data_IF_231358476672
#
_entry.id   IF_231358476672
#
_cell.length_a   1.000
_cell.length_b   1.000
_cell.length_c   1.000
_cell.angle_alpha   90.00
_cell.angle_beta   90.00
_cell.angle_gamma   90.00
#
_symmetry.space_group_name_H-M   'P 1'
#
loop_
_entity.id
_entity.type
_entity.pdbx_description
1 polymer ?
#
# COMPACT_ATOMS: atom_id res chain seq x y z
N UNK A 1 -24.01 11.69 -20.70
CA UNK A 1 -23.69 10.01 -21.10
C UNK A 1 -23.94 9.92 -19.02
N UNK A 2 -24.26 9.19 -18.68
CA UNK A 2 -24.58 9.39 -17.36
C UNK A 2 -23.89 7.66 -16.87
N UNK A 3 -23.01 7.71 -16.90
CA UNK A 3 -22.22 6.21 -16.06
C UNK A 3 -21.62 6.80 -14.72
N UNK A 4 -21.45 5.61 -14.41
CA UNK A 4 -20.44 6.01 -12.27
C UNK A 4 -20.33 4.70 -12.29
N UNK A 5 -18.53 4.91 -12.08
CA UNK A 5 -18.06 3.86 -11.36
C UNK A 5 -17.67 3.67 -10.11
N UNK A 6 -17.66 2.78 -9.48
CA UNK A 6 -17.77 2.57 -8.02
C UNK A 6 -15.81 1.92 -8.04
N UNK A 7 -14.77 2.21 -7.06
CA UNK A 7 -14.01 1.64 -6.71
C UNK A 7 -14.02 1.26 -5.05
N UNK A 8 -13.85 -0.02 -4.47
CA UNK A 8 -13.90 -0.49 -3.45
C UNK A 8 -12.41 -0.71 -3.22
N UNK A 9 -12.23 -0.34 -2.06
CA UNK A 9 -10.70 -1.29 -1.27
C UNK A 9 -10.65 -1.26 0.30
N UNK A 10 -10.48 -2.12 0.93
CA UNK A 10 -10.50 -2.35 1.98
C UNK A 10 -9.61 -1.63 2.87
N UNK A 11 -8.36 -0.79 2.53
CA UNK A 11 -7.07 -0.24 3.04
C UNK A 11 -8.02 1.42 2.77
N UNK A 12 -8.15 2.31 3.61
CA UNK A 12 -7.84 3.64 3.08
C UNK A 12 -6.58 4.87 2.73
N UNK A 13 -5.79 3.59 2.92
CA UNK A 13 -4.17 4.48 2.23
C UNK A 13 -4.36 4.07 0.64
N UNK A 14 -4.98 3.13 0.58
CA UNK A 14 -4.78 2.86 -1.34
C UNK A 14 -5.87 3.75 -1.65
N UNK A 15 -6.66 3.88 -1.29
CA UNK A 15 -7.86 4.62 -1.10
C UNK A 15 -7.35 6.07 -1.95
N UNK A 16 -6.78 6.59 -0.97
CA UNK A 16 -6.00 7.85 -1.10
C UNK A 16 -4.99 8.11 -1.82
N UNK A 17 -4.07 7.30 -2.52
CA UNK A 17 -3.04 6.92 -3.40
C UNK A 17 -3.36 6.45 -4.67
N UNK A 18 -4.47 6.26 -4.74
CA UNK A 18 -5.31 6.02 -5.76
C UNK A 18 -6.10 7.22 -6.01
N UNK A 19 -6.34 7.49 -5.37
CA UNK A 19 -7.09 9.29 -5.94
C UNK A 19 -6.22 10.38 -6.04
N UNK A 20 -5.03 10.12 -5.74
CA UNK A 20 -4.08 11.00 -6.31
C UNK A 20 -3.45 10.32 -7.93
N UNK A 21 -3.45 9.37 -7.95
CA UNK A 21 -3.01 9.15 -9.18
C UNK A 21 -4.44 8.93 -10.14
N UNK A 22 -5.71 8.56 -9.78
CA UNK A 22 -6.47 9.14 -10.95
C UNK A 22 -6.68 10.28 -11.20
N UNK A 23 -7.01 11.27 -10.11
CA UNK A 23 -6.66 12.49 -10.49
C UNK A 23 -6.38 13.38 -11.81
N UNK A 24 -5.05 12.68 -11.28
CA UNK A 24 -4.01 12.68 -12.21
C UNK A 24 -4.07 12.52 -13.70
N UNK A 25 -4.08 11.45 -13.72
CA UNK A 25 -4.15 10.64 -14.81
C UNK A 25 -5.50 10.71 -15.53
N UNK A 26 -6.77 10.52 -15.05
CA UNK A 26 -7.99 10.36 -15.47
C UNK A 26 -8.96 11.84 -15.45
N UNK A 27 -8.70 12.51 -14.11
CA UNK A 27 -9.12 13.39 -13.88
C UNK A 27 -8.46 14.74 -15.48
N UNK A 28 -7.48 14.67 -15.14
CA UNK A 28 -6.32 15.70 -16.02
C UNK A 28 -7.09 15.69 -17.58
N UNK A 29 -6.36 14.02 -17.74
CA UNK A 29 -6.68 13.92 -19.40
C UNK A 29 -8.06 13.88 -19.86
N UNK A 30 -8.75 13.32 -18.96
CA UNK A 30 -10.57 12.93 -19.47
C UNK A 30 -11.23 13.38 -18.99
N UNK A 31 -11.12 14.23 -18.01
CA UNK A 31 -11.91 15.29 -17.45
C UNK A 31 -13.21 14.59 -16.68
N UNK A 32 -13.12 13.36 -16.37
CA UNK A 32 -13.95 12.84 -14.81
C UNK A 32 -13.66 13.46 -14.12
N UNK A 33 -14.69 13.55 -13.17
CA UNK A 33 -14.99 14.29 -11.98
C UNK A 33 -14.69 12.94 -10.85
N UNK A 34 -13.54 12.83 -10.10
CA UNK A 34 -13.11 11.87 -9.15
C UNK A 34 -12.83 12.22 -7.55
N UNK A 35 -13.65 11.58 -6.90
CA UNK A 35 -13.68 11.81 -5.06
C UNK A 35 -13.74 10.17 -5.06
N UNK A 36 -13.30 10.67 -3.31
CA UNK A 36 -13.11 9.66 -2.82
C UNK A 36 -14.31 10.05 -1.45
N UNK A 37 -15.07 8.58 -1.40
CA UNK A 37 -16.12 8.98 0.30
C UNK A 37 -15.11 9.31 1.44
N UNK A 38 -16.27 10.00 2.26
CA UNK A 38 -15.73 10.78 3.54
C UNK A 38 -16.28 9.93 4.38
N UNK A 39 -16.08 10.43 5.87
CA UNK A 39 -16.42 9.79 6.98
C UNK A 39 -17.72 10.08 7.22
N UNK A 40 -18.08 11.34 7.28
CA UNK A 40 -19.88 12.31 6.71
C UNK A 40 -20.24 11.68 5.75
N UNK A 41 -21.10 10.19 6.22
CA UNK A 41 -22.43 9.70 5.17
C UNK A 41 -22.95 10.57 4.43
N UNK A 42 -23.67 11.77 5.05
CA UNK A 42 -24.31 12.32 4.34
C UNK A 42 -23.81 13.44 3.42
N UNK A 43 -22.72 13.74 3.44
CA UNK A 43 -22.40 14.26 2.49
C UNK A 43 -21.66 13.51 1.21
N UNK A 44 -21.60 12.37 1.70
CA UNK A 44 -21.30 11.30 0.53
C UNK A 44 -22.79 11.08 -0.94
N UNK A 45 -23.92 11.62 -0.21
CA UNK A 45 -25.18 11.53 -1.38
C UNK A 45 -24.55 12.65 -2.37
N UNK A 46 -23.89 13.44 -1.88
CA UNK A 46 -23.78 14.57 -3.08
C UNK A 46 -22.66 14.37 -3.66
N UNK A 47 -21.92 13.81 -2.96
CA UNK A 47 -20.49 13.14 -3.72
C UNK A 47 -20.79 12.16 -4.86
N UNK A 48 -21.76 11.23 -4.39
CA UNK A 48 -21.83 10.10 -5.37
C UNK A 48 -23.10 10.77 -6.43
N UNK A 49 -23.99 11.98 -6.82
CA UNK A 49 -24.31 12.89 -7.48
C UNK A 49 -23.17 13.50 -8.54
N UNK A 50 -22.39 14.32 -8.23
CA UNK A 50 -21.69 15.18 -8.65
C UNK A 50 -20.61 13.97 -9.59
N UNK A 51 -20.18 13.29 -9.33
CA UNK A 51 -18.68 12.44 -9.54
C UNK A 51 -18.62 11.23 -10.65
N UNK A 52 -18.50 10.85 -11.55
CA UNK A 52 -18.26 9.98 -12.30
C UNK A 52 -17.44 8.32 -11.80
N UNK A 53 -16.16 9.04 -11.15
CA UNK A 53 -15.55 8.09 -10.78
C UNK A 53 -15.40 8.34 -9.08
N UNK A 54 -15.91 7.30 -8.43
CA UNK A 54 -15.99 7.02 -6.44
C UNK A 54 -15.15 5.88 -5.96
N UNK A 55 -14.07 6.84 -4.97
CA UNK A 55 -13.48 6.03 -4.36
C UNK A 55 -14.08 5.72 -2.86
N UNK A 56 -13.38 4.45 -2.49
CA UNK A 56 -14.02 4.51 -1.06
C UNK A 56 -13.55 3.22 0.16
N UNK A 57 -13.70 3.48 0.78
CA UNK A 57 -13.52 2.06 1.48
C UNK A 57 -14.97 1.13 1.97
N UNK A 58 -14.48 -0.18 1.84
CA UNK A 58 -15.88 -1.35 2.23
C UNK A 58 -16.81 -0.65 3.20
N UNK A 59 -15.72 -0.07 3.94
CA UNK A 59 -16.97 0.35 5.25
C UNK A 59 -17.72 1.20 4.89
N UNK A 60 -17.22 2.61 3.99
CA UNK A 60 -17.66 4.23 3.24
C UNK A 60 -18.91 3.19 2.54
N UNK A 61 -18.76 2.25 1.69
CA UNK A 61 -19.16 2.11 0.45
C UNK A 61 -20.63 1.16 1.12
N UNK A 62 -20.33 0.59 1.78
CA UNK A 62 -21.93 -0.03 2.85
C UNK A 62 -22.71 1.06 3.16
N UNK A 63 -22.19 2.22 4.30
CA UNK A 63 -23.17 2.90 4.68
C UNK A 63 -23.96 4.25 3.74
N UNK A 64 -22.91 4.19 2.30
CA UNK A 64 -23.14 4.86 1.78
C UNK A 64 -24.48 4.51 0.22
N UNK A 65 -24.18 2.93 0.41
CA UNK A 65 -25.09 2.53 -0.71
C UNK A 65 -26.39 1.73 0.04
N UNK A 66 -26.63 2.10 1.46
CA UNK A 66 -27.61 2.19 1.80
C UNK A 66 -29.04 3.41 1.98
N UNK A 67 -28.05 4.37 1.21
CA UNK A 67 -28.63 6.07 1.23
C UNK A 67 -29.68 5.70 0.21
N UNK A 68 -30.77 6.25 0.49
CA UNK A 68 -32.18 6.32 -0.87
C UNK A 68 -31.42 6.88 -2.19
N UNK A 69 -30.73 8.10 -1.96
CA UNK A 69 -30.17 8.72 -3.02
C UNK A 69 -29.46 7.61 -4.10
N UNK A 70 -28.97 6.90 -3.41
CA UNK A 70 -27.74 5.82 -4.18
C UNK A 70 -28.18 5.16 -4.81
N UNK A 71 -29.14 4.05 -3.83
CA UNK A 71 -30.08 3.38 -3.72
C UNK A 71 -30.95 3.18 -5.10
N UNK A 72 -31.00 4.28 -5.46
CA UNK A 72 -32.42 5.02 -6.16
C UNK A 72 -31.59 5.00 -7.71
N UNK A 73 -30.16 5.45 -7.73
CA UNK A 73 -29.37 5.80 -8.65
C UNK A 73 -28.47 4.52 -9.17
N UNK A 74 -28.47 3.44 -8.28
CA UNK A 74 -27.98 1.92 -8.56
C UNK A 74 -29.21 1.38 -9.55
N UNK A 75 -30.34 1.63 -8.58
CA UNK A 75 -31.76 0.98 -9.27
C UNK A 75 -31.73 1.35 -10.51
N UNK A 76 -31.80 2.59 -11.23
CA UNK A 76 -32.02 3.16 -12.15
C UNK A 76 -31.05 2.87 -13.07
N UNK A 77 -29.95 1.70 -13.15
CA UNK A 77 -28.72 1.83 -13.65
C UNK A 77 -27.89 2.78 -14.09
N UNK A 78 -27.68 3.96 -13.24
CA UNK A 78 -26.59 4.80 -13.37
C UNK A 78 -25.00 4.20 -12.95
N UNK A 79 -25.03 3.19 -12.22
CA UNK A 79 -23.93 2.87 -12.28
C UNK A 79 -23.92 1.46 -13.13
N UNK A 80 -22.59 1.79 -13.56
CA UNK A 80 -22.06 0.94 -14.68
C UNK A 80 -21.08 -0.21 -14.52
N UNK A 81 -20.11 -0.08 -13.59
CA UNK A 81 -18.96 -0.67 -12.91
C UNK A 81 -18.67 -0.23 -11.84
N UNK A 82 -18.52 -1.41 -10.75
CA UNK A 82 -18.20 -1.72 -9.79
C UNK A 82 -16.88 -2.67 -9.43
N UNK A 83 -15.21 -2.04 -8.99
CA UNK A 83 -14.23 -2.53 -8.83
C UNK A 83 -14.08 -2.74 -7.73
N UNK A 84 -13.80 -4.37 -7.39
CA UNK A 84 -13.55 -4.52 -6.11
C UNK A 84 -11.87 -4.38 -5.91
N UNK A 85 -10.65 -4.40 -4.92
CA UNK A 85 -9.51 -4.14 -4.95
C UNK A 85 -9.42 -5.66 -3.61
N UNK A 86 -8.48 -5.94 -3.11
CA UNK A 86 -7.52 -6.72 -2.70
C UNK A 86 -8.72 -7.55 -2.16
N UNK A 87 -9.31 -8.60 -2.65
CA UNK A 87 -10.38 -9.37 -2.18
C UNK A 87 -9.81 -10.32 -1.04
N UNK A 88 -8.84 -11.00 -0.93
CA UNK A 88 -8.12 -11.40 0.37
C UNK A 88 -7.94 -10.56 1.23
N UNK A 89 -8.61 -9.54 1.32
CA UNK A 89 -8.68 -8.83 2.52
C UNK A 89 -9.73 -8.73 3.01
N UNK A 90 -10.60 -9.42 2.45
CA UNK A 90 -12.08 -9.25 2.46
C UNK A 90 -12.83 -9.12 3.86
N UNK A 91 -13.24 -7.99 4.44
CA UNK A 91 -14.00 -7.74 5.53
C UNK A 91 -15.39 -7.65 5.49
N UNK A 92 -16.14 -7.99 6.79
CA UNK A 92 -17.68 -8.09 7.35
C UNK A 92 -18.25 -6.71 6.55
N UNK A 93 -17.82 -5.94 6.16
CA UNK A 93 -18.41 -4.70 5.31
C UNK A 93 -18.56 -5.07 3.57
N UNK A 94 -16.76 -5.65 3.54
CA UNK A 94 -17.35 -5.78 1.69
C UNK A 94 -18.00 -7.56 1.75
N UNK A 95 -17.68 -7.84 2.49
CA UNK A 95 -18.64 -9.64 2.15
C UNK A 95 -20.76 -9.15 2.65
N UNK A 96 -20.97 -7.83 3.11
CA UNK A 96 -21.92 -7.70 3.51
C UNK A 96 -23.02 -6.80 2.05
N UNK A 97 -21.66 -6.36 2.18
CA UNK A 97 -21.97 -5.56 0.67
C UNK A 97 -22.45 -6.68 -0.41
N UNK A 98 -21.25 -7.22 -0.65
CA UNK A 98 -21.56 -7.84 -1.59
C UNK A 98 -22.97 -9.06 -2.05
N UNK A 99 -22.74 -9.66 -0.72
CA UNK A 99 -24.64 -10.30 -0.67
C UNK A 99 -25.66 -8.93 -0.34
N UNK A 100 -25.42 -8.23 0.07
CA UNK A 100 -26.83 -7.22 -0.17
C UNK A 100 -27.20 -6.80 -1.91
N UNK A 101 -25.70 -6.51 -3.05
CA UNK A 101 -25.72 -6.30 -3.96
C UNK A 101 -26.41 -7.97 -4.96
N UNK A 102 -25.94 -8.80 -4.50
CA UNK A 102 -26.43 -10.30 -5.40
C UNK A 102 -27.91 -10.78 -5.66
N UNK A 103 -28.68 -10.17 -4.88
CA UNK A 103 -29.65 -10.32 -4.58
C UNK A 103 -30.68 -9.84 -5.73
N UNK A 104 -30.47 -8.52 -6.57
CA UNK A 104 -31.17 -7.94 -6.82
C UNK A 104 -30.66 -6.88 -8.27
N UNK A 105 -29.37 -6.62 -8.60
CA UNK A 105 -28.88 -5.39 -9.27
C UNK A 105 -27.54 -6.08 -9.98
N UNK A 106 -26.99 -7.46 -10.09
CA UNK A 106 -25.97 -7.80 -10.89
C UNK A 106 -26.47 -8.63 -12.33
N UNK A 107 -27.35 -8.45 -12.69
CA UNK A 107 -27.76 -8.50 -14.23
C UNK A 107 -27.41 -7.37 -14.97
N UNK A 108 -27.69 -6.38 -14.91
CA UNK A 108 -27.05 -4.91 -15.09
C UNK A 108 -26.16 -4.07 -14.78
N UNK A 109 -24.95 -4.49 -13.93
CA UNK A 109 -24.03 -4.03 -13.25
C UNK A 109 -22.63 -4.69 -13.54
N UNK A 110 -21.35 -4.62 -14.46
CA UNK A 110 -20.41 -5.08 -14.43
C UNK A 110 -19.74 -5.00 -13.08
N UNK A 111 -19.27 -6.04 -12.16
CA UNK A 111 -18.47 -6.72 -11.46
C UNK A 111 -16.80 -6.79 -12.01
N UNK A 112 -15.65 -6.01 -11.18
CA UNK A 112 -14.64 -6.29 -11.50
C UNK A 112 -13.94 -6.76 -9.95
N UNK A 113 -13.59 -7.70 -10.35
CA UNK A 113 -12.96 -8.45 -8.51
C UNK A 113 -11.23 -8.44 -9.02
N UNK A 114 -10.49 -7.80 -7.91
CA UNK A 114 -9.35 -7.92 -8.40
C UNK A 114 -8.96 -8.49 -6.75
N UNK A 115 -7.62 -9.30 -7.29
CA UNK A 115 -7.50 -10.01 -5.87
C UNK A 115 -5.78 -10.50 -6.27
N UNK A 116 -4.86 -10.29 -5.44
CA UNK A 116 -3.60 -10.94 -5.41
C UNK A 116 -3.05 -12.05 -5.65
N UNK A 117 -1.84 -12.57 -5.74
CA UNK A 117 -1.68 -14.24 -6.07
C UNK A 117 -1.89 -15.19 -4.66
N UNK A 118 -2.51 -14.45 -3.60
CA UNK A 118 -2.36 -15.36 -2.17
C UNK A 118 -3.52 -16.54 -2.21
N UNK A 119 -4.89 -15.96 -2.89
CA UNK A 119 -6.18 -16.59 -3.15
C UNK A 119 -5.73 -17.93 -3.84
N UNK A 120 -4.63 -18.09 -4.69
CA UNK A 120 -4.81 -19.08 -5.50
C UNK A 120 -5.63 -20.68 -5.03
N UNK A 121 -5.38 -21.18 -3.89
CA UNK A 121 -5.85 -22.03 -3.73
C UNK A 121 -7.65 -22.05 -3.06
N UNK A 122 -8.50 -21.08 -3.22
CA UNK A 122 -9.93 -20.92 -3.11
C UNK A 122 -10.44 -19.50 -4.42
N UNK A 123 -10.01 -19.40 -5.11
CA UNK A 123 -10.78 -19.28 -6.14
C UNK A 123 -12.09 -19.49 -6.87
N UNK A 124 -12.26 -21.14 -6.47
CA UNK A 124 -13.57 -21.38 -6.94
C UNK A 124 -14.49 -21.29 -6.10
N UNK A 125 -14.35 -21.24 -4.77
CA UNK A 125 -15.45 -20.98 -4.04
C UNK A 125 -16.03 -18.84 -4.31
N UNK A 126 -14.63 -18.29 -4.33
CA UNK A 126 -14.95 -16.88 -4.26
C UNK A 126 -15.78 -16.63 -6.01
N UNK A 127 -15.44 -17.46 -7.23
CA UNK A 127 -15.71 -16.85 -8.45
C UNK A 127 -17.41 -17.27 -7.91
N UNK A 128 -18.18 -18.53 -7.32
CA UNK A 128 -19.36 -19.26 -7.02
C UNK A 128 -20.23 -17.63 -6.38
N UNK A 129 -19.17 -17.23 -4.96
CA UNK A 129 -20.04 -16.34 -4.12
C UNK A 129 -20.35 -15.25 -5.35
N UNK A 130 -19.35 -14.82 -6.10
CA UNK A 130 -19.72 -13.30 -6.42
C UNK A 130 -20.40 -14.08 -8.12
N UNK A 131 -20.99 -15.07 -8.11
CA UNK A 131 -21.13 -15.39 -9.60
C UNK A 131 -20.60 -15.33 -10.99
N UNK A 132 -19.38 -15.48 -10.74
CA UNK A 132 -18.35 -15.10 -12.05
C UNK A 132 -18.21 -16.33 -12.63
N UNK A 133 -19.00 -15.86 -13.97
CA UNK A 133 -18.58 -17.52 -14.73
C UNK A 133 -17.49 -17.77 -15.46
N UNK A 134 -17.21 -19.19 -15.12
CA UNK A 134 -15.42 -19.95 -15.63
C UNK A 134 -14.77 -19.39 -16.71
N UNK A 135 -15.67 -18.88 -17.40
CA UNK A 135 -14.85 -17.92 -18.97
C UNK A 135 -14.11 -16.71 -18.58
N UNK A 136 -14.86 -16.05 -17.34
CA UNK A 136 -14.42 -14.42 -16.75
C UNK A 136 -13.39 -14.60 -15.53
N UNK A 137 -12.88 -15.92 -14.98
CA UNK A 137 -12.50 -16.25 -14.02
C UNK A 137 -10.84 -16.42 -14.60
N UNK A 138 -9.91 -15.14 -14.20
CA UNK A 138 -8.46 -15.36 -14.32
C UNK A 138 -7.72 -15.33 -13.40
N UNK A 139 -7.21 -16.88 -13.26
CA UNK A 139 -6.23 -17.36 -11.64
C UNK A 139 -5.06 -17.38 -12.52
N UNK A 140 -3.96 -16.43 -12.08
CA UNK A 140 -2.85 -16.67 -12.41
C UNK A 140 -1.68 -17.02 -11.10
N UNK A 141 -1.36 -18.08 -11.52
CA UNK A 141 0.10 -18.64 -10.69
C UNK A 141 1.37 -17.65 -10.37
N UNK A 142 1.88 -17.72 -9.25
CA UNK A 142 2.78 -16.80 -8.66
C UNK A 142 3.55 -16.96 -9.71
N UNK A 143 4.31 -17.88 -10.77
CA UNK A 143 5.41 -17.75 -11.51
C UNK A 143 5.45 -17.37 -12.92
N UNK A 144 3.74 -16.32 -12.74
CA UNK A 144 3.43 -16.35 -14.19
C UNK A 144 3.52 -14.64 -14.76
N UNK A 145 4.52 -13.78 -13.53
CA UNK A 145 5.34 -12.75 -14.19
C UNK A 145 6.35 -12.73 -14.63
N UNK A 146 6.54 -12.92 -16.09
CA UNK A 146 7.79 -12.99 -16.61
C UNK A 146 8.89 -11.87 -16.38
N UNK A 147 8.55 -10.93 -15.77
CA UNK A 147 8.83 -9.70 -14.82
C UNK A 147 9.14 -9.35 -13.98
N UNK A 148 8.46 -10.64 -12.97
CA UNK A 148 8.91 -10.34 -11.19
C UNK A 148 10.17 -11.25 -11.04
N UNK A 149 10.62 -10.05 -9.93
CA UNK A 149 11.97 -10.52 -9.54
C UNK A 149 11.85 -12.04 -8.97
N UNK A 150 12.75 -12.70 -9.27
CA UNK A 150 12.79 -14.09 -9.00
C UNK A 150 12.88 -13.73 -7.36
N UNK A 151 12.21 -13.56 -6.63
CA UNK A 151 12.28 -13.60 -5.09
C UNK A 151 12.83 -14.60 -4.64
N UNK A 152 14.52 -14.56 -4.37
CA UNK A 152 15.05 -15.67 -3.09
C UNK A 152 14.32 -15.31 -1.33
N UNK A 153 13.60 -16.19 -1.18
CA UNK A 153 13.19 -16.43 0.14
C UNK A 153 14.11 -16.96 1.10
N UNK A 154 14.74 -16.58 1.67
CA UNK A 154 15.89 -17.10 2.75
C UNK A 154 15.29 -16.64 4.16
N UNK A 155 14.97 -17.52 4.88
CA UNK A 155 14.52 -17.98 5.90
C UNK A 155 15.69 -18.42 6.63
N UNK A 156 16.00 -17.56 7.26
CA UNK A 156 16.67 -17.51 9.07
C UNK A 156 16.00 -18.12 10.23
N UNK A 157 16.20 -19.21 11.33
CA UNK A 157 16.12 -19.56 12.57
C UNK A 157 16.88 -19.11 13.27
N UNK A 158 16.71 -18.52 14.46
CA UNK A 158 17.29 -18.01 15.56
C UNK A 158 16.90 -19.25 17.00
N UNK A 159 17.95 -19.76 17.60
CA UNK A 159 17.53 -20.30 18.79
C UNK A 159 17.77 -19.38 19.90
N UNK A 160 17.67 -18.35 20.33
CA UNK A 160 17.81 -17.55 21.19
C UNK A 160 16.40 -16.96 21.69
N UNK A 161 16.08 -17.40 23.51
CA UNK A 161 14.76 -17.14 23.97
C UNK A 161 14.80 -15.87 24.28
N UNK A 162 15.67 -14.99 24.56
CA UNK A 162 15.03 -13.70 24.59
C UNK A 162 15.07 -12.97 23.69
N UNK A 163 13.97 -11.80 23.55
CA UNK A 163 13.72 -11.12 22.13
C UNK A 163 14.57 -10.10 22.16
N UNK A 164 15.78 -9.74 22.96
CA UNK A 164 16.52 -8.93 22.77
C UNK A 164 17.85 -9.47 22.41
N UNK A 165 17.95 -10.78 23.06
CA UNK A 165 19.57 -11.43 22.21
C UNK A 165 18.85 -11.55 20.64
N UNK A 166 17.92 -12.29 20.53
CA UNK A 166 17.31 -13.01 19.21
C UNK A 166 16.96 -11.48 18.35
N UNK A 167 16.44 -10.26 18.64
CA UNK A 167 17.11 -9.21 17.91
C UNK A 167 18.63 -8.64 17.30
N UNK A 168 19.31 -8.77 18.51
CA UNK A 168 20.77 -8.59 17.97
C UNK A 168 21.40 -9.32 17.04
N UNK A 169 20.62 -10.83 16.89
CA UNK A 169 21.36 -11.91 16.32
C UNK A 169 21.24 -11.76 15.39
N UNK A 170 19.53 -11.35 15.04
CA UNK A 170 18.85 -10.66 13.22
C UNK A 170 19.37 -9.55 12.73
N UNK A 171 19.76 -8.76 13.48
CA UNK A 171 20.84 -7.73 13.35
C UNK A 171 22.08 -7.41 12.56
N UNK A 172 23.02 -8.62 13.27
CA UNK A 172 24.25 -8.96 12.40
C UNK A 172 23.93 -9.45 11.17
N UNK A 173 22.90 -10.19 11.08
CA UNK A 173 23.07 -11.07 9.53
C UNK A 173 22.22 -9.99 8.60
N UNK A 174 20.88 -9.08 9.18
CA UNK A 174 20.72 -7.99 8.26
C UNK A 174 22.24 -6.83 7.74
N UNK A 175 23.20 -6.68 8.85
CA UNK A 175 24.52 -5.90 8.47
C UNK A 175 24.66 -6.53 7.39
N UNK A 176 25.00 -7.72 7.64
CA UNK A 176 25.70 -8.56 6.35
C UNK A 176 25.27 -8.66 5.05
N UNK A 177 23.54 -8.96 5.09
CA UNK A 177 22.42 -8.99 3.60
C UNK A 177 22.61 -7.62 2.98
N UNK A 178 22.68 -6.54 4.35
CA UNK A 178 22.86 -4.94 3.44
C UNK A 178 23.87 -4.47 3.14
N UNK A 179 24.91 -5.07 3.64
CA UNK A 179 26.65 -4.75 3.10
C UNK A 179 26.85 -5.57 2.03
N UNK A 180 26.44 -6.79 1.56
CA UNK A 180 26.70 -7.47 0.37
C UNK A 180 26.05 -6.65 -0.65
N UNK A 181 24.61 -6.80 -0.58
CA UNK A 181 23.82 -5.91 -2.01
C UNK A 181 23.77 -4.52 -2.10
N UNK A 182 24.32 -3.84 -0.82
CA UNK A 182 24.44 -2.08 -1.02
C UNK A 182 25.62 -1.90 -1.96
N UNK A 183 26.60 -3.25 -1.67
CA UNK A 183 28.16 -3.20 -2.85
C UNK A 183 27.66 -3.40 -3.97
N UNK A 184 26.79 -4.09 -3.94
CA UNK A 184 26.53 -4.42 -5.81
C UNK A 184 25.43 -3.66 -6.13
N UNK A 185 25.31 -2.64 -5.28
CA UNK A 185 24.54 -1.17 -6.03
C UNK A 185 22.98 -1.14 -5.65
N UNK A 186 22.29 -2.23 -5.45
CA UNK A 186 20.76 -2.67 -4.88
C UNK A 186 20.44 -1.52 -3.19
N UNK A 187 19.22 -1.33 -3.83
CA UNK A 187 18.54 -0.56 -2.32
C UNK A 187 17.88 -1.43 -2.20
N UNK A 188 18.06 -1.61 -0.36
CA UNK A 188 17.32 -2.69 0.78
C UNK A 188 16.37 -1.58 1.98
N UNK A 189 14.84 -2.32 1.95
CA UNK A 189 14.07 -2.18 2.43
C UNK A 189 14.19 -3.16 3.73
N UNK A 190 14.34 -2.39 5.65
CA UNK A 190 14.43 -3.14 6.45
C UNK A 190 12.74 -3.18 7.09
N UNK A 191 12.19 -4.57 7.36
CA UNK A 191 11.05 -4.21 8.36
C UNK A 191 10.96 -4.60 9.55
N UNK A 192 10.43 -3.90 10.67
CA UNK A 192 11.04 -4.78 11.86
C UNK A 192 9.61 -4.55 12.58
N UNK A 193 9.67 -5.19 14.24
CA UNK A 193 8.23 -5.29 14.28
C UNK A 193 7.93 -4.17 15.32
N UNK A 194 8.35 -2.95 15.62
CA UNK A 194 8.27 -1.97 17.01
C UNK A 194 9.49 -0.66 16.64
N UNK A 195 9.02 0.44 16.48
CA UNK A 195 9.84 1.72 16.74
C UNK A 195 10.80 1.55 17.85
N UNK A 196 10.56 1.01 18.68
CA UNK A 196 11.57 0.82 19.29
C UNK A 196 12.67 -0.31 19.07
N UNK A 197 12.64 -1.26 18.25
CA UNK A 197 13.24 -2.23 17.41
C UNK A 197 13.93 -1.75 16.49
N UNK A 198 13.01 -0.22 15.68
CA UNK A 198 13.64 0.41 14.76
C UNK A 198 15.24 1.16 15.23
N UNK A 199 14.82 2.31 16.38
CA UNK A 199 15.85 2.95 17.13
C UNK A 199 17.00 1.57 17.53
N UNK A 200 16.33 0.56 18.38
CA UNK A 200 17.98 -0.25 18.39
C UNK A 200 18.65 -0.76 17.57
N UNK A 201 17.93 -1.42 15.86
CA UNK A 201 18.23 -1.54 14.84
C UNK A 201 19.60 -0.70 14.20
N UNK A 202 18.93 0.98 14.14
CA UNK A 202 19.81 1.72 13.99
C UNK A 202 20.83 1.54 14.54
N UNK A 203 20.86 2.18 15.42
CA UNK A 203 21.59 2.08 16.71
C UNK A 203 23.32 1.11 16.32
N UNK A 204 23.08 -0.22 16.30
CA UNK A 204 23.53 -1.08 16.33
C UNK A 204 23.88 -0.86 14.60
N UNK A 205 23.46 -0.47 13.57
CA UNK A 205 23.79 -0.51 11.93
C UNK A 205 24.58 0.97 11.90
N UNK A 206 24.53 1.91 13.06
CA UNK A 206 25.72 3.26 12.69
C UNK A 206 26.93 3.10 13.72
N UNK A 207 26.85 1.77 14.95
CA UNK A 207 27.97 1.87 14.96
C UNK A 207 28.92 0.50 14.28
N UNK A 208 28.34 -0.38 13.39
CA UNK A 208 29.08 -1.07 12.43
C UNK A 208 29.27 -0.24 11.17
N UNK A 209 28.86 0.96 10.78
CA UNK A 209 29.34 1.67 9.93
C UNK A 209 30.35 2.38 10.27
N UNK A 210 30.52 2.87 11.32
CA UNK A 210 31.55 3.74 12.05
C UNK A 210 32.84 3.05 12.40
N UNK A 211 32.67 1.33 12.54
CA UNK A 211 33.69 0.84 12.67
C UNK A 211 34.29 0.20 10.73
N UNK A 212 33.61 0.37 10.25
CA UNK A 212 33.74 -0.26 8.76
C UNK A 212 34.40 0.66 7.73
N UNK A 213 33.57 2.50 7.89
CA UNK A 213 33.94 3.48 7.60
C UNK A 213 32.64 4.40 7.18
N UNK A 214 33.18 5.59 7.39
CA UNK A 214 31.79 6.77 7.21
C UNK A 214 31.77 6.32 5.74
N UNK A 215 30.88 6.21 5.06
CA UNK A 215 30.08 6.72 3.42
C UNK A 215 30.15 5.10 2.54
N UNK A 216 29.64 4.45 2.89
CA UNK A 216 29.42 3.11 2.74
C UNK A 216 27.81 3.19 1.76
N UNK A 217 27.24 3.77 2.03
CA UNK A 217 26.18 4.11 1.68
C UNK A 217 25.48 5.06 1.54
N UNK A 218 26.56 6.26 1.18
CA UNK A 218 25.99 7.60 0.79
C UNK A 218 26.02 7.92 -0.77
N UNK A 219 25.81 8.02 -1.97
CA UNK A 219 25.95 7.37 -2.90
C UNK A 219 25.84 8.98 -3.35
N UNK A 220 25.23 9.47 -2.83
CA UNK A 220 25.04 11.34 -3.26
C UNK A 220 25.94 12.50 -2.80
N UNK A 221 25.73 13.27 -3.64
CA UNK A 221 26.81 15.10 -2.91
C UNK A 221 26.30 15.14 -1.18
N UNK A 222 27.07 14.85 -0.86
CA UNK A 222 26.99 14.82 0.88
C UNK A 222 26.49 16.17 1.14
N UNK A 223 26.22 17.29 0.36
CA UNK A 223 25.49 18.43 0.48
C UNK A 223 23.71 17.94 0.34
N UNK A 224 23.24 17.54 -0.56
CA UNK A 224 21.87 16.96 -1.02
C UNK A 224 21.22 15.93 0.40
N UNK A 225 22.24 15.69 1.36
CA UNK A 225 22.01 14.71 2.68
C UNK A 225 22.05 15.35 3.88
N UNK A 226 22.87 16.44 3.37
CA UNK A 226 22.77 17.32 4.57
C UNK A 226 21.57 18.73 4.71
N UNK A 227 21.49 19.06 3.30
CA UNK A 227 20.02 19.62 3.32
C UNK A 227 18.45 18.63 3.81
N UNK A 228 18.34 17.33 3.46
CA UNK A 228 17.16 16.46 3.22
C UNK A 228 17.21 16.18 5.55
N UNK A 229 18.58 16.42 5.88
CA UNK A 229 18.31 16.07 7.41
C UNK A 229 18.34 17.10 7.89
N UNK A 230 18.31 18.24 7.73
CA UNK A 230 18.00 19.90 8.00
C UNK A 230 16.85 20.10 7.94
N UNK A 231 16.11 19.15 6.75
CA UNK A 231 14.83 19.58 6.49
C UNK A 231 13.59 18.52 7.51
N UNK A 232 14.55 17.81 8.47
CA UNK A 232 13.43 16.47 8.93
C UNK A 232 13.30 17.26 10.31
N UNK A 233 12.29 16.85 11.17
CA UNK A 233 11.75 17.22 12.35
C UNK A 233 12.08 16.33 13.01
N UNK A 234 11.92 14.93 12.82
CA UNK A 234 12.69 13.99 13.92
C UNK A 234 13.79 13.51 14.23
N UNK A 235 14.69 13.79 14.76
CA UNK A 235 16.00 13.93 15.32
C UNK A 235 16.80 12.45 14.90
N UNK A 236 16.06 11.49 15.23
CA UNK A 236 16.39 10.43 14.84
C UNK A 236 16.56 10.03 13.77
N UNK A 237 15.31 10.54 12.54
CA UNK A 237 15.48 10.15 11.64
C UNK A 237 16.57 11.38 10.59
N UNK A 238 16.69 12.62 11.34
CA UNK A 238 18.06 13.35 10.94
C UNK A 238 19.41 12.63 10.75
N UNK A 239 19.75 12.15 12.21
CA UNK A 239 20.48 11.53 11.99
C UNK A 239 20.53 9.88 11.32
N UNK A 240 19.63 9.17 11.20
CA UNK A 240 19.57 8.36 10.31
C UNK A 240 20.36 9.26 8.83
N UNK A 241 19.78 9.76 8.42
CA UNK A 241 19.65 10.41 6.95
C UNK A 241 20.86 11.05 6.49
N UNK A 242 21.98 11.37 7.29
CA UNK A 242 23.47 11.91 7.71
C UNK A 242 24.48 10.64 7.24
N UNK A 243 23.37 9.45 7.46
CA UNK A 243 24.56 8.38 7.39
C UNK A 243 24.06 7.41 6.05
N UNK A 244 22.88 7.53 5.37
CA UNK A 244 22.30 7.54 4.01
C UNK A 244 21.62 6.27 4.47
N UNK A 245 20.58 6.52 5.36
CA UNK A 245 19.98 5.34 6.01
C UNK A 245 18.64 6.26 6.23
N UNK A 246 17.55 5.72 5.75
CA UNK A 246 15.98 6.31 6.45
C UNK A 246 15.07 5.64 7.49
N UNK A 247 14.74 5.95 8.37
CA UNK A 247 13.92 5.57 9.30
C UNK A 247 12.23 5.99 8.66
N UNK A 248 11.39 5.01 8.80
CA UNK A 248 9.85 5.34 8.53
C UNK A 248 9.15 4.77 9.69
N UNK A 249 7.98 5.51 10.48
CA UNK A 249 7.40 4.89 11.26
C UNK A 249 6.08 5.55 11.74
N UNK A 250 4.97 4.78 12.64
CA UNK A 250 3.59 5.32 12.28
C UNK A 250 3.65 6.99 12.95
N UNK A 251 3.93 7.19 14.08
CA UNK A 251 4.20 8.46 14.82
C UNK A 251 4.84 9.78 13.83
N UNK A 252 5.39 9.27 12.63
CA UNK A 252 6.38 10.60 11.77
C UNK A 252 5.50 11.49 10.90
N UNK A 253 5.48 12.97 10.86
CA UNK A 253 5.20 13.36 10.23
C UNK A 253 5.28 13.00 8.99
N UNK A 254 3.90 13.48 8.29
CA UNK A 254 3.40 13.50 6.48
C UNK A 254 4.36 13.97 5.72
N UNK A 255 5.22 14.36 5.99
CA UNK A 255 6.11 15.72 5.17
C UNK A 255 7.33 14.90 5.68
N UNK A 256 7.70 14.68 6.71
CA UNK A 256 9.14 13.80 7.11
C UNK A 256 9.03 12.43 6.21
N UNK A 257 7.53 11.77 6.43
CA UNK A 257 7.36 10.48 5.55
C UNK A 257 7.92 10.42 4.40
N UNK A 258 7.03 11.73 3.70
CA UNK A 258 7.35 11.86 2.21
C UNK A 258 8.33 12.48 1.79
N UNK A 259 9.11 12.96 2.44
CA UNK A 259 10.52 13.43 2.18
C UNK A 259 11.82 12.09 2.17
N UNK A 260 11.49 11.27 3.48
CA UNK A 260 12.42 10.08 3.14
C UNK A 260 12.04 9.20 1.83
N UNK A 261 10.43 9.20 2.19
CA UNK A 261 10.55 8.31 0.73
C UNK A 261 10.77 8.69 -0.76
N UNK A 262 10.56 9.96 -0.74
CA UNK A 262 11.21 10.58 -2.28
C UNK A 262 12.69 10.66 -2.10
N UNK A 263 13.24 10.57 -1.46
CA UNK A 263 14.63 10.80 -1.23
C UNK A 263 15.09 8.69 -0.99
N UNK A 264 14.61 7.99 -0.73
CA UNK A 264 14.64 6.37 -1.45
C UNK A 264 14.64 6.30 -2.71
N UNK A 265 13.49 6.81 -3.27
CA UNK A 265 12.97 6.02 -4.80
C UNK A 265 14.03 7.11 -5.62
N UNK A 266 14.37 8.01 -5.11
CA UNK A 266 15.58 8.79 -5.77
C UNK A 266 17.26 8.83 -5.84
N UNK A 267 17.57 7.38 -5.04
CA UNK A 267 18.30 6.83 -5.01
C UNK A 267 19.64 7.85 -3.65
N UNK A 268 18.98 8.61 -3.38
CA UNK A 268 19.49 9.25 -2.28
C UNK A 268 19.95 8.38 -1.19
N UNK A 269 19.10 8.09 -1.04
CA UNK A 269 19.15 6.53 0.62
C UNK A 269 19.35 5.48 -0.17
N UNK A 270 20.25 4.53 0.53
CA UNK A 270 20.24 3.19 0.11
C UNK A 270 19.36 2.07 1.02
N UNK A 271 19.61 3.08 1.73
CA UNK A 271 18.90 1.65 3.25
C UNK A 271 17.02 2.46 3.64
N UNK A 272 16.47 2.01 3.41
CA UNK A 272 15.06 2.44 4.28
C UNK A 272 14.69 1.62 5.34
N UNK A 273 14.24 1.64 6.55
CA UNK A 273 13.55 1.03 7.39
C UNK A 273 12.10 1.34 8.17
#
# INVERSE_FOLDING_TARGET
MDFQVIFVSPEGAEVAERLEDWRHRLGDTHRLTIQALSEKITANARVFADNQVILGTSRHWWHTSCLPEVRRSIALGKVSLIILNDLEMMDVHMEALLSHLGTRTLDSLRLVALSGATLINNTQDLATFLRVPKSNLFNFKEAVSQNSPKAVIQTRRYAEMSPLARASAMIRDVWKALFHHTQLGHSAVVFVPSTRLAGFTVYHLQRCLSRCGSGLWVKCQKEAVEELAGSIQDPLAAVCVSYGMGIVHSNMSTQDCRGIRRAFHNQILQVRH
#
